data_IF_959050541699
#
_entry.id   IF_959050541699
#
_cell.length_a   1.000
_cell.length_b   1.000
_cell.length_c   1.000
_cell.angle_alpha   90.00
_cell.angle_beta   90.00
_cell.angle_gamma   90.00
#
_symmetry.space_group_name_H-M   'P 1'
#
loop_
_entity.id
_entity.type
_entity.pdbx_description
1 polymer ?
#
# COMPACT_ATOMS: atom_id res chain seq x y z
N UNK A 1 52.67 -27.71 39.96
CA UNK A 1 52.31 -27.22 39.24
C UNK A 1 53.22 -26.56 38.66
N UNK A 2 52.89 -26.07 36.99
CA UNK A 2 53.71 -25.27 36.21
C UNK A 2 53.43 -24.15 36.04
N UNK A 3 52.27 -23.71 35.92
CA UNK A 3 51.53 -22.76 35.69
C UNK A 3 51.41 -21.58 36.98
N UNK A 4 51.68 -21.91 38.51
CA UNK A 4 52.34 -21.09 39.14
C UNK A 4 53.88 -20.51 39.44
N UNK A 5 54.75 -21.32 38.41
CA UNK A 5 55.97 -21.33 38.77
C UNK A 5 56.92 -20.61 37.44
N UNK A 6 55.84 -20.74 36.33
CA UNK A 6 56.85 -19.92 34.97
C UNK A 6 55.91 -18.41 34.50
N UNK A 7 56.62 -17.61 34.21
CA UNK A 7 56.47 -16.87 33.50
C UNK A 7 55.19 -17.24 32.46
N UNK A 8 53.92 -16.29 32.47
CA UNK A 8 53.29 -16.00 31.53
C UNK A 8 53.17 -15.08 30.44
N UNK A 9 54.17 -15.83 29.20
CA UNK A 9 54.44 -15.56 27.90
C UNK A 9 52.93 -14.74 26.98
N UNK A 10 52.23 -13.65 27.30
CA UNK A 10 50.69 -13.52 26.98
C UNK A 10 50.94 -13.01 25.49
N UNK A 11 51.93 -11.85 25.23
CA UNK A 11 52.01 -11.02 23.95
C UNK A 11 52.76 -12.51 22.87
N UNK A 12 53.35 -13.71 23.26
CA UNK A 12 53.65 -14.57 22.46
C UNK A 12 52.07 -15.79 22.09
N UNK A 13 51.99 -15.20 22.71
CA UNK A 13 49.95 -16.31 23.16
C UNK A 13 49.50 -15.37 21.91
N UNK A 14 49.10 -13.92 21.84
CA UNK A 14 48.49 -13.61 20.93
C UNK A 14 48.91 -13.26 19.60
N UNK A 15 50.07 -13.19 19.41
CA UNK A 15 51.15 -13.33 18.40
C UNK A 15 50.96 -14.66 17.68
N UNK A 16 51.15 -15.80 18.43
CA UNK A 16 50.50 -17.22 18.06
C UNK A 16 49.02 -17.22 17.58
N UNK A 17 47.97 -16.78 18.14
CA UNK A 17 46.88 -16.54 17.81
C UNK A 17 46.42 -15.91 16.54
N UNK A 18 46.88 -14.78 16.02
CA UNK A 18 46.82 -13.83 15.00
C UNK A 18 47.75 -14.72 13.98
N UNK A 19 48.88 -15.34 13.94
CA UNK A 19 49.39 -16.02 13.25
C UNK A 19 48.99 -17.33 12.48
N UNK A 20 47.69 -17.82 13.22
CA UNK A 20 46.79 -18.73 13.19
C UNK A 20 45.49 -18.26 12.60
N UNK A 21 45.87 -17.06 12.11
CA UNK A 21 44.57 -16.22 11.10
C UNK A 21 43.29 -15.83 12.54
N UNK A 22 43.39 -16.31 13.91
CA UNK A 22 42.14 -15.39 15.15
C UNK A 22 42.39 -13.55 14.74
N UNK A 23 41.31 -13.22 14.52
CA UNK A 23 40.94 -11.92 14.03
C UNK A 23 40.04 -11.00 15.39
N UNK A 24 39.58 -11.77 16.36
CA UNK A 24 38.57 -11.11 16.92
C UNK A 24 38.91 -12.07 18.68
N UNK A 25 39.28 -11.79 19.72
CA UNK A 25 39.45 -11.86 20.80
C UNK A 25 38.11 -11.54 21.91
N UNK A 26 37.60 -12.30 22.72
CA UNK A 26 36.00 -12.00 23.89
C UNK A 26 37.13 -11.59 25.28
N UNK A 27 37.37 -10.99 25.56
CA UNK A 27 37.90 -10.80 27.36
C UNK A 27 36.87 -11.18 28.21
N UNK A 28 37.03 -11.91 29.29
CA UNK A 28 35.92 -12.42 30.18
C UNK A 28 36.52 -12.07 31.19
N UNK A 29 36.50 -11.12 31.68
CA UNK A 29 37.11 -10.89 33.08
C UNK A 29 36.57 -8.88 33.24
N UNK A 30 36.92 -8.68 34.41
CA UNK A 30 35.94 -7.24 35.03
C UNK A 30 36.72 -5.93 34.55
N UNK A 31 37.62 -5.75 34.16
CA UNK A 31 38.51 -4.60 33.83
C UNK A 31 38.78 -4.25 32.41
N UNK A 32 38.89 -5.34 31.63
CA UNK A 32 39.24 -5.26 29.97
C UNK A 32 41.09 -5.43 30.07
N UNK A 33 41.69 -5.56 30.53
CA UNK A 33 43.25 -5.36 30.73
C UNK A 33 43.70 -6.69 29.76
N UNK A 34 43.50 -7.48 29.35
CA UNK A 34 43.88 -8.58 28.41
C UNK A 34 44.14 -8.09 27.14
N UNK A 35 42.90 -7.06 26.79
CA UNK A 35 42.03 -6.12 25.62
C UNK A 35 42.90 -5.27 25.17
N UNK A 36 43.62 -4.81 26.05
CA UNK A 36 44.44 -3.28 26.23
C UNK A 36 45.97 -4.13 25.81
N UNK A 37 46.23 -4.85 26.44
CA UNK A 37 48.01 -5.73 26.14
C UNK A 37 47.64 -6.21 25.26
N UNK A 38 46.16 -7.08 24.51
CA UNK A 38 46.33 -8.01 23.61
C UNK A 38 46.07 -6.56 22.37
N UNK A 39 46.05 -5.37 22.38
CA UNK A 39 45.86 -4.44 21.24
C UNK A 39 47.46 -3.87 21.14
N UNK A 40 47.89 -3.67 22.29
CA UNK A 40 48.99 -3.55 22.34
C UNK A 40 49.87 -4.76 21.69
N UNK A 41 49.83 -5.84 21.93
CA UNK A 41 50.68 -6.73 21.14
C UNK A 41 50.61 -6.87 19.70
N UNK A 42 48.70 -7.07 19.08
CA UNK A 42 48.55 -7.16 17.74
C UNK A 42 47.50 -6.01 17.62
N UNK A 43 47.98 -4.74 16.61
CA UNK A 43 47.24 -3.73 16.46
C UNK A 43 46.04 -4.20 15.68
N UNK A 44 45.79 -4.91 14.80
CA UNK A 44 45.11 -5.62 13.61
C UNK A 44 44.05 -6.04 14.10
N UNK A 45 44.21 -6.71 15.60
CA UNK A 45 43.52 -7.90 16.08
C UNK A 45 42.34 -7.27 17.25
N UNK A 46 41.00 -7.19 17.13
CA UNK A 46 39.83 -6.94 17.86
C UNK A 46 40.21 -7.50 19.53
N UNK A 47 39.64 -6.61 20.19
CA UNK A 47 39.50 -7.28 21.80
C UNK A 47 38.41 -6.45 22.58
N UNK A 48 37.13 -7.79 22.66
CA UNK A 48 36.19 -7.03 23.23
C UNK A 48 36.03 -7.75 24.17
N UNK A 49 36.22 -6.39 25.48
CA UNK A 49 35.68 -6.76 26.80
C UNK A 49 34.61 -7.08 27.46
N UNK A 50 33.99 -8.21 27.87
CA UNK A 50 32.67 -8.40 28.35
C UNK A 50 32.26 -7.31 29.61
N UNK A 51 33.10 -6.84 30.63
CA UNK A 51 33.21 -6.28 31.57
C UNK A 51 34.34 -4.86 32.02
N UNK A 52 33.76 -3.91 32.11
CA UNK A 52 34.47 -2.73 32.57
C UNK A 52 33.75 -2.21 33.83
N UNK A 53 35.24 -2.22 34.47
CA UNK A 53 34.90 -1.44 35.97
C UNK A 53 34.33 -0.66 36.13
N UNK A 54 33.81 0.92 35.35
CA UNK A 54 33.26 2.12 35.25
C UNK A 54 32.40 1.96 34.34
N UNK A 55 31.66 1.07 33.82
CA UNK A 55 30.33 0.95 33.00
C UNK A 55 29.50 -0.29 33.00
N UNK A 56 28.20 -0.01 33.58
CA UNK A 56 27.36 -1.10 33.26
C UNK A 56 27.88 -2.17 32.55
N UNK A 57 27.17 -3.17 33.30
CA UNK A 57 27.64 -4.88 32.80
C UNK A 57 26.47 -5.19 31.92
N UNK A 58 25.76 -4.90 31.55
CA UNK A 58 24.61 -5.22 30.47
C UNK A 58 24.76 -4.29 29.48
N UNK A 59 25.55 -3.19 29.73
CA UNK A 59 25.64 -2.32 28.49
C UNK A 59 27.14 -2.55 27.64
N UNK A 60 27.90 -2.94 28.38
CA UNK A 60 29.43 -3.75 28.06
C UNK A 60 29.30 -4.82 27.47
N UNK A 61 28.33 -5.49 27.88
CA UNK A 61 28.02 -7.31 27.41
C UNK A 61 27.76 -7.13 26.15
N UNK A 62 26.24 -6.02 26.10
CA UNK A 62 25.96 -5.82 24.56
C UNK A 62 26.67 -4.93 23.27
N UNK A 63 27.72 -4.21 23.89
CA UNK A 63 28.74 -3.50 23.14
C UNK A 63 29.71 -4.49 22.76
N UNK A 64 30.07 -5.05 23.22
CA UNK A 64 31.08 -5.94 23.21
C UNK A 64 30.78 -7.79 22.56
N UNK A 65 29.25 -7.95 22.09
CA UNK A 65 28.75 -8.43 21.45
C UNK A 65 28.51 -7.64 20.13
N UNK A 66 27.85 -6.58 20.19
CA UNK A 66 28.05 -5.57 18.81
C UNK A 66 29.14 -5.84 17.88
N UNK A 67 30.71 -5.71 18.86
CA UNK A 67 31.92 -5.12 18.30
C UNK A 67 32.34 -6.32 16.98
N UNK A 68 31.46 -7.83 17.85
CA UNK A 68 32.36 -9.26 17.52
C UNK A 68 31.03 -9.13 16.42
N UNK A 69 29.41 -8.99 16.23
CA UNK A 69 28.83 -9.50 15.09
C UNK A 69 29.70 -8.41 13.95
N UNK A 70 29.79 -6.78 14.02
CA UNK A 70 30.05 -5.90 13.06
C UNK A 70 30.98 -6.48 12.41
N UNK A 71 32.01 -7.02 12.98
CA UNK A 71 33.39 -8.67 12.52
C UNK A 71 32.68 -9.18 11.45
N UNK A 72 31.57 -9.36 11.08
CA UNK A 72 30.80 -10.67 10.87
C UNK A 72 30.52 -11.92 11.18
N UNK A 73 30.61 -11.88 12.69
CA UNK A 73 30.37 -13.74 13.51
C UNK A 73 29.07 -13.27 13.90
N UNK A 74 28.69 -14.26 13.54
CA UNK A 74 27.35 -14.90 13.68
C UNK A 74 26.75 -14.61 15.62
N UNK A 75 25.96 -13.37 15.77
CA UNK A 75 25.69 -13.78 17.23
C UNK A 75 24.19 -13.75 17.11
N UNK A 76 24.02 -15.01 18.43
CA UNK A 76 22.12 -15.72 18.10
C UNK A 76 21.54 -14.86 19.18
N UNK A 77 20.63 -13.38 18.34
CA UNK A 77 20.35 -12.66 19.14
C UNK A 77 19.08 -12.94 19.73
N UNK A 78 18.28 -14.64 19.06
CA UNK A 78 16.94 -14.70 19.92
C UNK A 78 17.32 -15.73 21.22
N UNK A 79 18.75 -16.34 21.24
CA UNK A 79 18.81 -17.15 22.25
C UNK A 79 19.29 -15.44 23.49
N UNK A 80 20.06 -14.85 22.71
CA UNK A 80 20.10 -13.91 23.92
C UNK A 80 19.15 -12.60 24.72
N UNK A 81 18.00 -12.63 23.59
CA UNK A 81 16.96 -11.80 24.07
C UNK A 81 15.62 -12.88 24.76
N UNK A 82 15.94 -14.41 24.85
CA UNK A 82 14.89 -15.05 25.12
C UNK A 82 14.44 -15.13 26.73
N UNK A 83 15.25 -14.14 27.62
CA UNK A 83 14.79 -14.40 29.09
C UNK A 83 13.83 -13.17 29.22
N UNK A 84 13.96 -12.05 28.42
CA UNK A 84 13.33 -11.07 28.32
C UNK A 84 11.78 -10.90 27.74
N UNK A 85 11.35 -11.88 27.40
CA UNK A 85 10.24 -11.89 26.77
C UNK A 85 9.82 -10.99 25.62
N UNK A 86 10.59 -10.80 24.57
CA UNK A 86 10.31 -9.51 23.92
C UNK A 86 9.19 -9.65 22.86
N UNK A 87 9.28 -8.28 22.40
CA UNK A 87 7.81 -8.02 21.91
C UNK A 87 8.31 -7.38 20.68
N UNK A 88 7.90 -7.94 19.27
CA UNK A 88 7.94 -7.56 17.67
C UNK A 88 7.42 -6.17 17.80
N UNK A 89 7.91 -5.27 17.38
CA UNK A 89 7.53 -3.87 17.29
C UNK A 89 7.70 -3.60 15.16
N UNK A 90 6.98 -2.53 15.12
CA UNK A 90 6.98 -2.27 13.77
C UNK A 90 8.38 -1.28 13.51
N UNK A 91 9.20 -1.21 12.79
CA UNK A 91 10.44 -0.70 12.69
C UNK A 91 10.26 0.11 10.79
N UNK A 92 10.66 1.26 10.84
CA UNK A 92 11.01 2.14 9.43
C UNK A 92 11.61 0.62 8.46
N UNK A 93 10.97 0.59 7.81
CA UNK A 93 11.52 0.02 6.24
C UNK A 93 12.42 0.25 5.86
N UNK A 94 13.52 -0.71 4.59
CA UNK A 94 14.78 -0.64 4.30
C UNK A 94 14.86 0.69 3.39
N UNK A 95 15.80 1.30 3.92
CA UNK A 95 15.89 3.17 3.70
C UNK A 95 16.85 2.61 2.25
N UNK A 96 15.93 2.25 1.26
CA UNK A 96 16.18 1.93 -0.05
C UNK A 96 17.03 3.36 -0.90
N UNK A 97 18.21 3.21 -1.34
CA UNK A 97 19.10 3.83 -1.98
C UNK A 97 18.47 4.29 -3.12
N UNK A 98 17.33 5.52 -3.51
CA UNK A 98 16.18 5.10 -4.95
C UNK A 98 16.84 5.86 -6.08
N UNK A 99 17.05 5.37 -7.20
CA UNK A 99 18.04 6.23 -8.67
C UNK A 99 16.74 5.29 -9.24
N UNK A 100 16.69 6.28 -10.05
CA UNK A 100 16.09 6.49 -11.50
C UNK A 100 16.20 5.65 -12.47
N UNK A 101 15.72 4.00 -12.15
CA UNK A 101 15.88 3.35 -13.46
C UNK A 101 14.70 3.62 -14.78
N UNK A 102 14.95 4.19 -15.66
CA UNK A 102 14.13 4.10 -16.62
C UNK A 102 14.79 3.81 -18.02
N UNK A 103 14.21 3.10 -18.67
CA UNK A 103 14.50 3.23 -20.11
C UNK A 103 14.31 4.63 -20.85
N UNK A 104 15.26 5.09 -21.23
CA UNK A 104 15.28 5.77 -22.21
C UNK A 104 15.37 5.87 -23.63
N UNK A 105 14.84 6.33 -24.54
CA UNK A 105 15.10 6.10 -25.86
C UNK A 105 16.60 6.81 -26.32
N UNK A 106 17.10 5.59 -26.95
CA UNK A 106 18.37 6.80 -27.62
C UNK A 106 18.02 7.28 -28.52
N UNK A 107 18.52 8.34 -28.97
CA UNK A 107 18.01 9.32 -30.15
C UNK A 107 18.77 8.71 -31.15
N UNK A 108 18.31 7.85 -32.03
CA UNK A 108 18.11 7.59 -33.18
C UNK A 108 18.00 9.05 -34.13
N UNK A 109 18.93 9.23 -35.02
CA UNK A 109 18.49 10.56 -36.12
C UNK A 109 17.47 10.67 -37.27
N UNK A 110 16.81 9.44 -36.84
CA UNK A 110 15.39 9.09 -37.34
C UNK A 110 13.78 8.95 -36.58
N UNK A 111 13.83 9.66 -35.53
CA UNK A 111 13.22 9.49 -34.55
C UNK A 111 11.88 10.18 -34.95
N UNK A 112 11.23 9.69 -35.97
CA UNK A 112 9.88 10.10 -36.31
C UNK A 112 9.01 10.57 -35.15
N UNK A 113 8.75 10.75 -34.22
CA UNK A 113 8.38 11.07 -32.68
C UNK A 113 6.72 11.58 -32.68
N UNK A 114 6.05 10.97 -33.66
CA UNK A 114 4.60 10.95 -33.77
C UNK A 114 4.20 9.57 -33.35
N UNK A 115 5.11 8.30 -33.89
CA UNK A 115 4.87 6.43 -33.11
C UNK A 115 4.97 6.47 -31.45
N UNK A 116 5.89 7.32 -30.89
CA UNK A 116 5.98 6.21 -29.82
C UNK A 116 5.63 7.39 -28.93
N UNK A 117 4.50 8.80 -29.18
CA UNK A 117 3.44 9.25 -29.05
C UNK A 117 2.12 8.93 -28.55
N UNK A 118 2.00 7.97 -29.48
CA UNK A 118 0.52 7.08 -29.68
C UNK A 118 0.72 5.85 -28.92
N UNK A 119 1.84 5.68 -28.07
CA UNK A 119 1.75 4.97 -26.94
C UNK A 119 1.76 5.58 -25.43
N UNK A 120 1.60 6.95 -25.54
CA UNK A 120 1.39 7.45 -24.02
C UNK A 120 -0.08 7.47 -23.86
N UNK A 121 -0.48 7.70 -22.74
CA UNK A 121 -2.17 7.81 -22.59
C UNK A 121 -1.76 9.25 -22.56
N UNK A 122 -3.21 9.55 -23.55
CA UNK A 122 -3.50 10.86 -23.57
C UNK A 122 -5.05 10.88 -23.19
N UNK A 123 -5.40 12.14 -22.37
CA UNK A 123 -7.22 12.44 -22.37
C UNK A 123 -6.90 12.94 -23.21
N UNK A 124 -7.90 13.21 -24.65
CA UNK A 124 -8.47 13.88 -25.05
C UNK A 124 -9.96 14.37 -25.50
N UNK A 125 -10.41 15.20 -25.63
CA UNK A 125 -11.79 15.66 -26.11
C UNK A 125 -11.44 15.74 -27.43
N UNK A 126 -12.79 14.55 -28.11
CA UNK A 126 -13.28 14.60 -29.24
C UNK A 126 -14.48 15.11 -29.47
N UNK A 127 -14.93 16.36 -30.06
CA UNK A 127 -16.61 17.20 -30.52
C UNK A 127 -16.59 15.80 -31.04
N UNK A 128 -18.32 15.58 -30.24
CA UNK A 128 -19.00 14.52 -30.63
C UNK A 128 -20.61 15.19 -31.38
N UNK A 129 -20.94 15.32 -32.73
CA UNK A 129 -21.54 15.60 -33.05
C UNK A 129 -23.44 15.14 -33.16
N UNK A 130 -24.00 15.81 -32.03
CA UNK A 130 -25.07 15.17 -31.55
C UNK A 130 -26.39 15.19 -32.77
N UNK A 131 -26.60 13.76 -32.93
CA UNK A 131 -27.63 13.59 -33.76
C UNK A 131 -28.99 13.68 -33.39
N UNK A 132 -29.49 14.92 -34.12
CA UNK A 132 -31.39 15.47 -34.21
C UNK A 132 -31.83 13.93 -34.47
N UNK A 133 -32.70 13.89 -33.21
CA UNK A 133 -33.82 12.59 -33.50
C UNK A 133 -35.10 12.89 -32.60
N UNK A 134 -36.33 12.33 -32.94
CA UNK A 134 -37.52 12.98 -32.52
C UNK A 134 -37.55 11.22 -31.52
N UNK A 135 -37.98 12.29 -30.55
CA UNK A 135 -38.33 10.89 -29.24
C UNK A 135 -39.44 10.54 -29.07
N UNK A 136 -40.34 9.27 -28.67
CA UNK A 136 -41.46 9.34 -28.49
C UNK A 136 -41.75 8.03 -27.47
N UNK A 137 -42.51 8.01 -27.12
CA UNK A 137 -43.44 6.59 -26.02
C UNK A 137 -42.43 7.43 -24.51
N UNK A 138 -43.24 6.69 -23.52
CA UNK A 138 -42.96 7.00 -22.26
C UNK A 138 -41.29 6.81 -22.06
N UNK A 139 -40.36 7.57 -21.37
CA UNK A 139 -39.35 7.06 -20.67
C UNK A 139 -38.80 7.39 -19.24
N UNK A 140 -38.12 5.90 -18.82
CA UNK A 140 -38.24 6.11 -17.25
C UNK A 140 -36.54 6.76 -17.24
N UNK A 141 -37.01 8.04 -16.43
CA UNK A 141 -35.69 8.19 -15.72
C UNK A 141 -35.45 8.12 -14.17
N UNK A 142 -33.76 7.24 -14.09
CA UNK A 142 -34.06 6.96 -12.90
C UNK A 142 -32.98 7.60 -12.11
N UNK A 143 -33.49 8.02 -10.59
CA UNK A 143 -32.61 9.58 -10.32
C UNK A 143 -32.29 8.90 -8.78
N UNK A 144 -31.18 8.95 -8.15
CA UNK A 144 -30.86 8.95 -6.75
C UNK A 144 -32.04 9.93 -5.73
N UNK A 145 -32.66 9.58 -4.95
CA UNK A 145 -33.54 10.69 -3.78
C UNK A 145 -33.27 11.43 -3.42
N UNK A 146 -33.90 12.89 -3.52
CA UNK A 146 -33.46 14.32 -3.07
C UNK A 146 -32.84 14.72 -3.94
N UNK A 147 -32.18 14.19 -5.76
CA UNK A 147 -31.98 14.55 -6.93
C UNK A 147 -32.94 15.05 -7.92
N UNK A 148 -34.54 14.98 -7.54
CA UNK A 148 -35.42 15.46 -8.72
C UNK A 148 -35.22 16.67 -8.98
N UNK A 149 -35.11 17.46 -8.31
CA UNK A 149 -35.06 18.88 -8.34
C UNK A 149 -33.57 19.55 -8.72
N UNK A 150 -32.40 18.57 -9.10
CA UNK A 150 -31.41 19.19 -9.65
C UNK A 150 -31.40 19.75 -10.26
N UNK A 151 -30.47 20.66 -10.68
CA UNK A 151 -30.48 21.59 -12.02
C UNK A 151 -30.24 20.70 -13.14
N UNK A 152 -28.89 19.80 -12.97
CA UNK A 152 -28.94 18.85 -14.47
C UNK A 152 -29.99 17.51 -14.31
N UNK A 153 -30.42 17.24 -13.77
CA UNK A 153 -31.37 16.62 -13.91
C UNK A 153 -32.76 16.81 -14.34
N UNK A 154 -33.19 18.49 -13.66
CA UNK A 154 -34.27 18.77 -14.30
C UNK A 154 -33.73 19.43 -15.99
N UNK A 155 -32.31 19.11 -16.33
CA UNK A 155 -32.17 20.07 -17.54
C UNK A 155 -32.32 18.63 -18.53
N UNK A 156 -32.04 17.12 -17.85
CA UNK A 156 -31.82 16.25 -19.00
C UNK A 156 -33.70 15.65 -18.76
N UNK A 157 -34.35 16.07 -18.34
CA UNK A 157 -35.55 15.64 -18.12
C UNK A 157 -36.56 16.35 -19.56
N UNK A 158 -36.29 18.24 -18.76
CA UNK A 158 -36.45 18.86 -20.26
C UNK A 158 -35.88 18.89 -21.41
N UNK A 159 -34.75 17.99 -21.82
CA UNK A 159 -34.26 17.91 -22.87
C UNK A 159 -35.02 16.69 -23.93
N UNK A 160 -35.24 15.65 -23.28
CA UNK A 160 -35.81 14.36 -23.24
C UNK A 160 -37.73 14.94 -23.93
N UNK A 161 -38.21 15.84 -23.17
CA UNK A 161 -39.59 16.44 -23.23
C UNK A 161 -39.63 17.01 -24.48
N UNK A 162 -38.37 18.28 -24.46
CA UNK A 162 -38.06 18.64 -25.79
C UNK A 162 -37.66 18.12 -26.81
N UNK A 163 -37.37 16.64 -26.94
CA UNK A 163 -37.01 15.85 -27.80
C UNK A 163 -38.62 14.94 -28.76
N UNK A 164 -39.38 14.78 -27.70
CA UNK A 164 -40.83 14.29 -27.71
C UNK A 164 -41.02 13.09 -27.05
N UNK A 165 -40.10 12.85 -26.17
CA UNK A 165 -40.09 11.72 -25.02
C UNK A 165 -41.31 12.29 -24.21
N UNK A 166 -41.65 11.43 -23.37
CA UNK A 166 -42.67 11.30 -22.05
C UNK A 166 -41.51 11.17 -20.78
N UNK A 167 -41.44 12.14 -20.19
CA UNK A 167 -40.34 11.37 -18.98
C UNK A 167 -41.05 11.08 -17.99
N UNK A 168 -40.65 9.70 -17.09
CA UNK A 168 -41.36 9.16 -16.27
C UNK A 168 -40.28 8.91 -14.84
N UNK A 169 -40.50 10.13 -13.95
CA UNK A 169 -38.98 10.05 -12.81
C UNK A 169 -39.52 9.35 -12.17
N UNK A 170 -38.15 7.97 -11.97
CA UNK A 170 -38.19 7.20 -10.47
C UNK A 170 -37.13 7.83 -9.59
N UNK A 171 -37.32 8.15 -8.21
CA UNK A 171 -36.68 8.06 -7.30
C UNK A 171 -36.20 7.16 -6.10
N UNK A 172 -34.85 6.89 -6.42
CA UNK A 172 -34.07 5.39 -5.31
C UNK A 172 -33.47 6.09 -4.38
N UNK A 173 -33.76 5.66 -3.39
CA UNK A 173 -32.92 5.71 -1.85
C UNK A 173 -31.88 4.55 -2.06
N UNK A 174 -30.83 5.58 -1.71
CA UNK A 174 -29.55 4.21 -1.16
C UNK A 174 -29.76 3.07 -0.82
N UNK A 175 -30.66 2.65 -0.39
CA UNK A 175 -31.19 1.42 0.72
C UNK A 175 -31.87 0.48 -0.07
N UNK A 176 -32.42 1.11 -1.12
CA UNK A 176 -33.47 0.75 -2.35
C UNK A 176 -32.52 -0.64 -3.26
N UNK A 177 -31.41 -0.59 -3.37
CA UNK A 177 -30.46 -1.51 -3.97
C UNK A 177 -31.08 -2.61 -4.24
N UNK A 178 -31.93 -3.46 -3.38
CA UNK A 178 -32.25 -4.98 -3.82
C UNK A 178 -33.24 -4.92 -5.09
N UNK A 179 -33.16 -6.37 -5.57
CA UNK A 179 -33.96 -6.43 -6.74
C UNK A 179 -35.15 -6.32 -6.29
N UNK A 180 -36.25 -7.12 -5.56
CA UNK A 180 -37.13 -6.98 -5.23
C UNK A 180 -38.14 -5.71 -4.91
N UNK A 181 -37.25 -4.62 -4.19
CA UNK A 181 -37.71 -3.38 -3.61
C UNK A 181 -38.01 -2.34 -4.99
N UNK A 182 -36.75 -2.47 -6.06
CA UNK A 182 -36.85 -1.85 -7.03
C UNK A 182 -37.51 -2.19 -8.17
N UNK A 183 -38.13 -3.37 -8.25
CA UNK A 183 -39.13 -4.03 -9.03
C UNK A 183 -40.63 -3.76 -8.37
N UNK A 184 -40.96 -3.73 -7.04
CA UNK A 184 -41.78 -3.10 -6.29
C UNK A 184 -41.97 -1.68 -6.71
N UNK A 185 -41.05 -0.73 -7.36
CA UNK A 185 -41.29 0.80 -7.52
C UNK A 185 -41.55 0.53 -8.67
N UNK A 186 -41.13 -0.29 -9.56
CA UNK A 186 -41.68 -0.22 -11.20
C UNK A 186 -42.82 -0.76 -11.73
N UNK A 187 -43.15 -1.42 -11.06
CA UNK A 187 -44.80 -1.92 -11.33
C UNK A 187 -45.83 -0.91 -11.13
N UNK A 188 -46.19 0.03 -10.04
CA UNK A 188 -47.08 0.99 -10.05
C UNK A 188 -46.48 1.97 -11.77
N UNK A 189 -45.50 2.31 -11.74
CA UNK A 189 -45.27 2.87 -13.07
C UNK A 189 -45.63 2.38 -14.42
N UNK A 190 -45.39 1.14 -14.63
CA UNK A 190 -45.65 0.30 -15.60
C UNK A 190 -47.11 0.27 -16.11
N UNK A 191 -47.88 -0.51 -14.57
CA UNK A 191 -49.12 -0.74 -14.53
C UNK A 191 -49.70 0.92 -15.60
N UNK A 192 -49.37 2.21 -14.85
CA UNK A 192 -49.53 3.46 -15.89
C UNK A 192 -49.01 3.59 -17.31
N UNK A 193 -48.09 2.68 -18.16
CA UNK A 193 -47.64 2.79 -19.03
C UNK A 193 -48.43 1.33 -19.70
N UNK A 194 -49.79 1.43 -20.45
CA UNK A 194 -49.98 0.27 -20.70
C UNK A 194 -48.93 -0.49 -21.91
N UNK A 195 -48.45 0.61 -22.78
CA UNK A 195 -47.52 0.52 -23.96
C UNK A 195 -45.55 0.32 -23.26
N UNK A 196 -45.19 0.12 -22.19
CA UNK A 196 -44.17 -0.24 -21.67
C UNK A 196 -43.15 1.12 -21.72
N UNK A 197 -41.91 1.52 -21.55
CA UNK A 197 -41.02 2.54 -21.47
C UNK A 197 -40.41 1.88 -22.68
N UNK A 198 -40.42 3.23 -23.81
CA UNK A 198 -39.42 3.48 -24.68
C UNK A 198 -38.38 3.82 -24.91
N UNK A 199 -37.84 3.81 -23.67
CA UNK A 199 -36.22 3.59 -22.99
C UNK A 199 -36.09 4.03 -21.47
N UNK A 200 -35.38 3.73 -21.33
CA UNK A 200 -34.62 4.05 -19.75
C UNK A 200 -33.24 5.12 -19.44
N UNK A 201 -32.95 6.02 -19.10
CA UNK A 201 -31.92 7.03 -18.65
C UNK A 201 -31.94 7.25 -16.88
N UNK A 202 -30.68 6.25 -17.10
CA UNK A 202 -30.34 6.55 -15.28
C UNK A 202 -29.71 7.53 -14.88
N UNK A 203 -29.98 8.29 -14.03
CA UNK A 203 -28.78 9.11 -13.80
C UNK A 203 -28.38 8.87 -11.67
N UNK A 204 -28.43 7.47 -11.86
CA UNK A 204 -28.04 6.91 -10.74
C UNK A 204 -26.32 7.18 -10.32
N UNK A 205 -25.51 7.35 -11.71
CA UNK A 205 -24.36 7.64 -10.92
C UNK A 205 -24.08 9.09 -10.23
N UNK A 206 -25.05 10.27 -10.06
CA UNK A 206 -24.52 11.30 -9.25
C UNK A 206 -24.67 10.78 -7.74
N UNK A 207 -25.26 9.48 -7.73
CA UNK A 207 -25.17 9.15 -5.90
C UNK A 207 -23.79 8.93 -5.51
N UNK A 208 -23.64 9.84 -4.77
CA UNK A 208 -21.89 9.68 -3.75
C UNK A 208 -22.47 8.99 -2.57
N UNK A 209 -21.00 8.39 -2.11
CA UNK A 209 -21.51 7.51 -0.82
C UNK A 209 -20.94 6.12 -1.24
N UNK A 210 -21.58 5.28 0.36
CA UNK A 210 -21.05 3.98 0.39
C UNK A 210 -22.14 3.35 0.46
N UNK A 211 -22.71 2.04 0.11
CA UNK A 211 -24.16 1.70 0.14
C UNK A 211 -23.50 0.85 1.55
N UNK A 212 -24.95 0.96 2.31
CA UNK A 212 -25.44 0.43 3.81
C UNK A 212 -25.17 -0.87 3.82
N UNK A 213 -25.30 -1.93 2.88
CA UNK A 213 -25.77 -3.27 2.98
C UNK A 213 -24.35 -4.06 2.74
N UNK A 214 -23.65 -3.28 1.80
CA UNK A 214 -22.09 -3.64 1.38
C UNK A 214 -21.19 -2.60 1.42
N UNK A 215 -20.51 -2.55 2.71
CA UNK A 215 -19.83 -1.15 2.59
C UNK A 215 -18.43 -0.91 1.96
N UNK A 216 -18.30 -1.65 0.91
CA UNK A 216 -17.59 -1.14 0.24
C UNK A 216 -17.51 -0.86 -1.52
N UNK A 217 -19.14 -0.93 -1.18
CA UNK A 217 -19.59 -0.69 -2.81
C UNK A 217 -20.37 0.72 -3.01
N UNK A 218 -19.80 1.60 -3.95
CA UNK A 218 -20.29 3.23 -3.97
C UNK A 218 -22.13 3.12 -4.34
N UNK A 219 -22.68 3.72 -3.77
CA UNK A 219 -24.29 3.49 -3.84
C UNK A 219 -24.76 3.43 -5.15
N UNK A 220 -23.98 4.69 -6.11
CA UNK A 220 -24.47 4.26 -7.59
C UNK A 220 -24.08 3.27 -8.19
N UNK A 221 -23.25 2.75 -7.69
CA UNK A 221 -23.22 0.94 -8.47
C UNK A 221 -24.34 -0.09 -7.69
N UNK A 222 -24.30 -0.84 -6.77
CA UNK A 222 -25.36 -1.01 -6.00
C UNK A 222 -26.68 -0.09 -6.38
N UNK A 223 -27.50 0.85 -6.30
CA UNK A 223 -28.10 1.50 -7.19
C UNK A 223 -28.51 0.30 -8.77
N UNK A 224 -27.72 0.82 -9.33
CA UNK A 224 -27.91 0.93 -10.79
C UNK A 224 -27.76 -0.99 -11.22
N UNK A 225 -26.87 -1.87 -10.31
CA UNK A 225 -26.84 -2.93 -10.14
C UNK A 225 -28.96 -3.78 -10.18
N UNK A 226 -28.84 -2.97 -9.01
CA UNK A 226 -30.45 -3.30 -8.52
C UNK A 226 -31.82 -3.21 -9.65
N UNK A 227 -31.52 -1.77 -10.25
CA UNK A 227 -32.00 -1.36 -11.59
C UNK A 227 -32.24 -2.20 -12.61
N UNK A 228 -30.96 -2.64 -13.23
CA UNK A 228 -30.66 -3.52 -14.48
C UNK A 228 -30.93 -5.39 -13.87
N UNK A 229 -31.22 -5.53 -13.13
CA UNK A 229 -31.92 -6.62 -12.32
C UNK A 229 -33.25 -6.40 -12.31
N UNK A 230 -33.37 -5.51 -12.05
CA UNK A 230 -35.55 -5.36 -11.97
C UNK A 230 -35.99 -5.43 -13.28
N UNK A 231 -35.29 -4.70 -14.11
CA UNK A 231 -35.60 -4.49 -15.91
C UNK A 231 -35.66 -5.82 -16.55
N UNK A 232 -34.74 -6.56 -16.30
CA UNK A 232 -34.37 -7.82 -16.78
C UNK A 232 -34.96 -9.01 -16.46
#
# INVERSE_FOLDING_TARGET
MRHVREAVRFADGITHLSAQGVTTCLELGPDGVLSGMGADSVPEMVFAPVLRKDRGEAGSLVEALAQVYVRGHVVDWSAFLAPSRPRLVELPTYAFQKERYWVLPTPSATDTSLETVSWRYRVAWSPVTVASGVLSGAWLVVVPAGFAGDAWVSECVAGLARCGARPVVLELAGDESGREVVAGRLRPLMAGEPGGFAGVVSLLGLASGRDGVFGSVPVSVALTLGLVQALG
#
